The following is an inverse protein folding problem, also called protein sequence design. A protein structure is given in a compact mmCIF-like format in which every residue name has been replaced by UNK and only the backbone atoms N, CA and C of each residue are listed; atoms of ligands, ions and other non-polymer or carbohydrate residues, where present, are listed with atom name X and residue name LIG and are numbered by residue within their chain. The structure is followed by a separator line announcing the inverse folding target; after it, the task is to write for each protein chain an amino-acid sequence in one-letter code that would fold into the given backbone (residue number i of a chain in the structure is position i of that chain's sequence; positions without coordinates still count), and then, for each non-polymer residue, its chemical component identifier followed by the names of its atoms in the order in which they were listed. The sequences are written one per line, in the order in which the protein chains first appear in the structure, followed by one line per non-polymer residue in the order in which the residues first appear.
data_IF_354962501560
#
_entry.id   IF_354962501560
#
_cell.length_a   1.000
_cell.length_b   1.000
_cell.length_c   1.000
_cell.angle_alpha   90.00
_cell.angle_beta   90.00
_cell.angle_gamma   90.00
#
_symmetry.space_group_name_H-M   'P 1'
#
loop_
_entity.id
_entity.type
_entity.pdbx_description
1 polymer ?
#
# COMPACT_ATOMS: atom_id res chain seq x y z
N UNK A 1 -22.44 0.50 -7.37
CA UNK A 1 -21.25 -0.31 -7.91
C UNK A 1 -20.26 -0.48 -7.01
N UNK A 2 -19.80 -0.89 -6.59
CA UNK A 2 -19.09 -1.68 -5.27
C UNK A 2 -17.19 -0.64 -5.62
N UNK A 3 -16.58 -0.07 -4.76
CA UNK A 3 -15.59 0.17 -4.71
C UNK A 3 -14.23 -1.15 -5.97
N UNK A 4 -14.52 -2.39 -5.52
CA UNK A 4 -13.95 -3.44 -6.04
C UNK A 4 -14.73 -3.36 -7.20
N UNK A 5 -16.07 -3.13 -8.17
CA UNK A 5 -16.09 -3.45 -9.65
C UNK A 5 -15.81 -1.93 -10.30
N UNK A 6 -15.82 -0.94 -9.47
CA UNK A 6 -14.50 0.39 -10.39
C UNK A 6 -13.25 -0.36 -10.35
N UNK A 7 -12.83 -0.52 -9.56
CA UNK A 7 -10.86 -1.01 -9.87
C UNK A 7 -11.50 -2.28 -10.83
N UNK A 8 -11.89 -3.17 -10.97
CA UNK A 8 -12.27 -4.26 -11.93
C UNK A 8 -12.77 -4.07 -13.16
N UNK A 9 -13.15 -2.67 -13.31
CA UNK A 9 -13.72 -2.05 -14.64
C UNK A 9 -11.99 -1.64 -14.95
N UNK A 10 -11.17 -1.38 -14.55
CA UNK A 10 -10.24 -0.91 -15.25
C UNK A 10 -8.43 -1.98 -15.57
N UNK A 11 -8.85 -3.46 -15.47
CA UNK A 11 -8.18 -4.26 -15.14
C UNK A 11 -7.86 -4.80 -16.83
N UNK A 12 -8.33 -4.00 -17.69
CA UNK A 12 -8.23 -3.79 -19.32
C UNK A 12 -6.98 -3.57 -19.33
N UNK A 13 -6.97 -2.44 -18.84
CA UNK A 13 -5.40 -1.59 -18.44
C UNK A 13 -4.27 -2.16 -18.12
N UNK A 14 -4.33 -3.03 -17.16
CA UNK A 14 -3.65 -3.76 -16.34
C UNK A 14 -2.68 -5.42 -17.24
N UNK A 15 -1.88 -5.28 -16.56
CA UNK A 15 -1.19 -6.68 -16.91
C UNK A 15 -1.19 -7.73 -16.45
N UNK A 16 -1.69 -9.14 -16.64
CA UNK A 16 -2.39 -10.21 -15.94
C UNK A 16 -0.94 -11.15 -15.35
N UNK A 17 -0.46 -11.31 -14.21
CA UNK A 17 0.47 -11.71 -13.94
C UNK A 17 0.19 -13.30 -13.65
N UNK A 18 0.56 -14.31 -14.38
CA UNK A 18 0.33 -15.84 -14.56
C UNK A 18 1.79 -16.27 -13.81
N UNK A 19 2.82 -15.74 -14.22
CA UNK A 19 4.33 -17.00 -13.74
C UNK A 19 5.20 -15.67 -12.96
N UNK A 20 5.74 -15.93 -11.97
CA UNK A 20 6.56 -15.15 -10.84
C UNK A 20 7.87 -14.87 -11.63
N UNK A 21 8.46 -16.37 -12.51
CA UNK A 21 10.10 -15.87 -12.74
C UNK A 21 9.85 -15.08 -14.50
N UNK A 22 8.83 -15.08 -14.92
CA UNK A 22 8.16 -14.32 -16.48
C UNK A 22 8.37 -13.01 -15.73
N UNK A 23 7.36 -12.51 -14.93
CA UNK A 23 7.47 -11.13 -14.36
C UNK A 23 8.57 -10.61 -13.78
N UNK A 24 9.14 -11.43 -12.86
CA UNK A 24 10.50 -10.71 -12.74
C UNK A 24 11.63 -10.71 -13.87
N UNK A 25 11.39 -11.38 -14.48
CA UNK A 25 12.15 -11.44 -16.03
C UNK A 25 12.18 -10.07 -16.57
N UNK A 26 10.73 -10.01 -16.96
CA UNK A 26 10.47 -8.35 -17.39
C UNK A 26 11.15 -7.40 -16.92
N UNK A 27 10.36 -7.66 -15.43
CA UNK A 27 10.74 -6.22 -14.82
C UNK A 27 12.05 -5.64 -14.48
N UNK A 28 12.82 -6.80 -14.14
CA UNK A 28 14.43 -6.59 -14.39
C UNK A 28 15.53 -6.89 -15.57
N UNK A 29 15.09 -7.43 -16.22
CA UNK A 29 15.70 -6.90 -17.58
C UNK A 29 15.60 -5.36 -17.77
N UNK A 30 14.71 -4.54 -17.68
CA UNK A 30 14.34 -3.19 -17.91
C UNK A 30 15.63 -2.53 -16.75
N UNK A 31 15.24 -3.13 -15.42
CA UNK A 31 16.04 -2.37 -14.50
C UNK A 31 17.38 -2.37 -14.42
N UNK A 32 17.97 -3.57 -14.81
CA UNK A 32 19.33 -3.87 -15.26
C UNK A 32 19.98 -3.33 -16.62
N UNK A 33 18.84 -3.10 -17.81
CA UNK A 33 19.21 -2.72 -18.62
C UNK A 33 19.43 -0.57 -18.86
N UNK A 34 18.81 -0.29 -17.82
CA UNK A 34 18.54 1.07 -16.87
C UNK A 34 19.83 1.42 -16.58
N UNK A 35 20.34 0.22 -16.10
CA UNK A 35 22.03 0.73 -14.95
C UNK A 35 21.43 1.37 -13.58
N UNK A 36 20.49 1.31 -13.22
CA UNK A 36 19.85 1.71 -12.35
C UNK A 36 19.88 3.32 -11.95
N UNK A 37 19.54 3.56 -13.45
CA UNK A 37 19.94 5.27 -13.62
C UNK A 37 18.96 6.38 -12.63
N UNK A 38 19.88 6.99 -12.32
CA UNK A 38 18.96 8.04 -11.38
C UNK A 38 17.57 7.23 -10.28
N UNK A 39 18.39 6.07 -9.29
CA UNK A 39 16.92 6.20 -8.43
C UNK A 39 16.77 7.32 -8.13
N UNK A 40 15.41 7.70 -8.13
CA UNK A 40 14.41 9.11 -7.84
C UNK A 40 15.09 9.09 -5.92
N UNK A 41 15.50 9.93 -5.79
CA UNK A 41 16.03 10.72 -4.49
C UNK A 41 14.88 11.12 -3.90
N UNK A 42 13.73 10.73 -3.87
CA UNK A 42 12.55 11.46 -2.91
C UNK A 42 12.76 11.66 -1.70
N UNK A 43 13.29 10.35 -1.03
CA UNK A 43 13.58 10.52 0.42
C UNK A 43 14.60 11.13 0.64
N UNK A 44 14.95 12.17 1.57
CA UNK A 44 16.42 12.40 2.50
C UNK A 44 16.19 11.10 3.84
N UNK A 45 16.88 10.51 3.91
CA UNK A 45 16.76 9.24 4.84
C UNK A 45 17.77 9.93 6.25
N UNK A 46 18.43 10.77 5.63
CA UNK A 46 19.12 11.94 6.90
C UNK A 46 18.15 12.72 8.12
N UNK A 47 17.17 13.10 7.12
CA UNK A 47 16.38 14.18 7.98
C UNK A 47 15.63 13.39 9.07
N UNK A 48 15.16 13.97 10.11
CA UNK A 48 14.24 13.64 10.80
C UNK A 48 12.79 13.75 10.68
N UNK A 49 12.58 14.37 9.39
CA UNK A 49 11.00 15.30 9.28
C UNK A 49 11.09 15.77 7.30
N UNK A 50 10.50 15.08 7.00
CA UNK A 50 9.90 15.62 5.24
C UNK A 50 8.79 15.97 5.09
N UNK A 51 8.49 17.00 4.14
CA UNK A 51 7.68 17.39 3.94
C UNK A 51 7.06 16.50 2.42
N UNK A 52 5.99 15.71 2.14
CA UNK A 52 5.60 14.93 0.89
C UNK A 52 4.55 15.72 0.53
N UNK A 53 4.63 16.21 -1.00
CA UNK A 53 3.45 16.78 -1.73
C UNK A 53 2.86 15.88 -2.66
N UNK A 54 1.86 15.36 -2.54
CA UNK A 54 1.18 14.37 -3.36
C UNK A 54 0.12 14.68 -4.22
N UNK A 55 0.67 15.04 -5.50
CA UNK A 55 -0.27 15.58 -6.39
C UNK A 55 -1.68 14.63 -7.30
N UNK A 56 -2.55 14.59 -7.13
CA UNK A 56 -3.64 13.80 -7.91
C UNK A 56 -4.50 14.95 -8.26
N UNK A 57 -4.23 15.10 -10.10
CA UNK A 57 -4.70 15.98 -10.67
C UNK A 57 -4.68 17.60 -10.02
N UNK A 58 -5.85 17.68 -9.76
CA UNK A 58 -6.01 19.05 -9.07
C UNK A 58 -5.86 19.10 -8.26
N UNK A 59 -5.83 18.49 -7.33
CA UNK A 59 -5.42 18.43 -5.55
C UNK A 59 -4.07 17.97 -5.81
N UNK A 60 -3.22 18.87 -4.33
CA UNK A 60 -2.15 18.65 -4.05
C UNK A 60 -2.57 18.23 -2.45
N UNK A 61 -1.91 17.43 -2.18
CA UNK A 61 -1.73 16.92 -0.26
C UNK A 61 -0.10 16.99 -0.14
N UNK A 62 -0.08 17.92 0.82
CA UNK A 62 1.20 18.64 1.55
C UNK A 62 0.74 17.90 2.93
N UNK A 63 1.92 16.54 3.07
CA UNK A 63 2.01 16.36 4.22
C UNK A 63 3.58 16.20 4.99
N UNK A 64 3.23 16.13 6.44
CA UNK A 64 4.13 16.61 6.98
C UNK A 64 5.16 14.98 7.70
N UNK A 65 6.12 14.36 7.40
CA UNK A 65 6.36 12.89 8.43
C UNK A 65 7.33 13.21 8.96
N UNK A 66 7.28 12.34 10.13
CA UNK A 66 8.88 12.67 10.78
C UNK A 66 9.54 11.38 10.71
N UNK A 67 10.56 11.04 10.89
CA UNK A 67 11.54 10.05 10.72
C UNK A 67 12.35 10.03 11.83
N UNK A 68 12.68 8.88 12.02
CA UNK A 68 13.78 8.66 12.74
C UNK A 68 15.24 7.70 12.54
N UNK A 69 15.97 8.37 11.83
CA UNK A 69 17.24 8.18 10.84
C UNK A 69 18.14 7.26 12.24
N UNK A 70 18.22 7.70 13.20
CA UNK A 70 19.42 6.78 14.14
C UNK A 70 18.50 5.29 14.39
N UNK A 71 17.49 5.21 14.51
CA UNK A 71 17.35 3.39 14.12
C UNK A 71 17.16 3.04 13.38
N UNK A 72 16.98 3.34 11.85
CA UNK A 72 17.56 2.54 10.89
C UNK A 72 18.28 1.83 11.09
N UNK A 73 19.73 2.21 11.45
CA UNK A 73 21.19 1.66 11.33
C UNK A 73 21.31 0.25 12.48
N UNK A 74 20.18 0.69 13.50
CA UNK A 74 20.86 -0.49 14.97
C UNK A 74 20.27 -1.94 14.65
N UNK A 75 19.53 -2.26 13.80
CA UNK A 75 18.36 -3.26 13.53
C UNK A 75 17.98 -4.14 12.54
N UNK A 76 18.33 -3.37 11.56
CA UNK A 76 17.78 -3.80 10.16
C UNK A 76 16.42 -3.26 10.47
N UNK A 77 15.94 -2.06 11.41
CA UNK A 77 14.41 -1.49 10.85
C UNK A 77 14.24 -0.43 9.97
N UNK A 78 13.94 -1.20 8.80
CA UNK A 78 13.52 0.12 7.35
C UNK A 78 12.63 0.73 7.90
N UNK A 79 11.45 0.13 8.94
CA UNK A 79 10.06 0.85 8.88
C UNK A 79 10.94 2.58 9.30
N UNK A 80 11.74 3.04 9.91
CA UNK A 80 11.85 4.32 11.01
C UNK A 80 12.15 5.36 9.46
N UNK A 81 12.38 5.40 8.65
CA UNK A 81 12.09 6.31 7.54
C UNK A 81 11.52 6.32 6.24
N UNK A 82 10.72 7.05 5.78
CA UNK A 82 10.22 6.61 4.35
C UNK A 82 11.10 5.80 3.28
N UNK A 83 9.75 5.40 2.61
CA UNK A 83 10.60 4.63 1.07
C UNK A 83 9.93 5.02 0.23
N UNK A 84 10.58 5.74 -0.93
CA UNK A 84 10.17 5.76 -1.99
C UNK A 84 9.15 5.14 -2.55
N UNK A 85 8.98 3.99 -2.97
CA UNK A 85 7.66 3.25 -2.98
C UNK A 85 6.30 3.76 -2.32
N UNK A 86 6.41 4.07 -1.22
CA UNK A 86 5.48 4.71 0.25
C UNK A 86 5.34 6.26 -0.72
N UNK A 87 5.66 7.12 -1.31
CA UNK A 87 5.57 8.20 -1.88
C UNK A 87 5.02 7.83 -3.61
N UNK A 88 5.61 6.95 -4.25
CA UNK A 88 5.03 6.35 -5.31
C UNK A 88 3.43 6.05 -5.32
N UNK A 89 3.33 4.73 -4.55
CA UNK A 89 2.21 4.67 -3.97
C UNK A 89 1.22 5.45 -3.28
N UNK A 90 1.22 6.62 -2.29
CA UNK A 90 0.69 7.89 -2.37
C UNK A 90 -0.05 8.55 -3.55
N UNK A 91 1.29 8.95 -4.47
CA UNK A 91 0.92 9.61 -5.65
C UNK A 91 0.22 8.76 -6.49
N UNK A 92 -0.30 7.17 -6.56
CA UNK A 92 -0.85 6.92 -7.31
C UNK A 92 -1.94 6.65 -6.92
N UNK A 93 -2.52 6.62 -5.42
CA UNK A 93 -3.74 6.59 -4.91
C UNK A 93 -4.04 8.13 -5.01
N UNK A 94 -3.17 9.28 -5.41
CA UNK A 94 -4.04 10.30 -5.14
C UNK A 94 -4.10 10.80 -6.45
N UNK A 95 -3.69 10.14 -7.38
CA UNK A 95 -4.07 10.39 -8.90
C UNK A 95 -5.40 9.72 -9.00
N UNK A 96 -5.60 8.48 -8.38
CA UNK A 96 -6.67 7.34 -8.90
C UNK A 96 -7.62 8.12 -8.19
N UNK A 97 -7.90 8.77 -7.20
CA UNK A 97 -8.90 9.74 -6.25
C UNK A 97 -9.45 10.43 -7.09
N UNK A 98 -8.86 11.33 -8.73
CA UNK A 98 -9.04 12.14 -9.90
C UNK A 98 -9.94 11.43 -10.54
N UNK A 99 -9.64 10.25 -10.91
CA UNK A 99 -9.73 8.96 -11.94
C UNK A 99 -11.17 7.98 -11.88
N UNK A 100 -11.63 8.71 -10.59
CA UNK A 100 -12.85 7.68 -10.32
C UNK A 100 -12.77 6.81 -8.65
N UNK A 101 -11.73 6.53 -8.41
CA UNK A 101 -12.14 6.03 -6.80
C UNK A 101 -12.31 6.92 -6.41
N UNK A 102 -13.31 6.62 -5.53
CA UNK A 102 -14.08 7.11 -4.36
C UNK A 102 -13.91 6.12 -2.79
N UNK A 103 -12.89 6.83 -2.21
CA UNK A 103 -12.41 6.94 -1.23
C UNK A 103 -13.33 6.53 0.00
N UNK A 104 -14.52 7.86 -0.30
CA UNK A 104 -15.51 7.40 1.24
C UNK A 104 -16.12 6.62 1.35
N UNK A 105 -15.83 5.36 0.29
CA UNK A 105 -17.02 4.53 0.24
C UNK A 105 -16.30 3.06 1.10
N UNK A 106 -14.94 3.17 1.48
CA UNK A 106 -13.90 2.36 1.88
C UNK A 106 -13.06 2.48 3.26
N UNK A 107 -13.34 1.36 3.73
CA UNK A 107 -12.03 1.04 5.09
C UNK A 107 -11.15 0.76 4.72
N UNK A 108 -9.75 0.90 4.69
CA UNK A 108 -8.59 0.61 4.37
C UNK A 108 -7.38 0.16 5.46
N UNK A 109 -6.94 -1.05 5.36
CA UNK A 109 -5.96 -0.87 6.25
C UNK A 109 -4.57 -0.88 5.48
N UNK A 110 -3.37 -0.64 6.05
CA UNK A 110 -2.27 -0.59 5.70
C UNK A 110 -1.63 -1.71 6.67
N UNK A 111 -0.76 -2.63 5.78
CA UNK A 111 0.31 -3.55 6.70
C UNK A 111 1.78 -3.23 6.43
N UNK A 112 2.06 -3.03 7.73
CA UNK A 112 3.84 -2.03 7.47
C UNK A 112 3.97 -0.53 7.03
N UNK A 113 2.82 -0.36 7.96
CA UNK A 113 2.32 1.54 7.76
C UNK A 113 4.11 2.10 7.60
N UNK A 114 5.62 1.68 8.56
CA UNK A 114 6.30 2.68 8.82
C UNK A 114 5.89 4.02 9.27
N UNK A 115 6.84 5.46 8.61
CA UNK A 115 6.07 6.26 9.27
C UNK A 115 4.60 6.62 8.87
N UNK A 116 3.92 5.92 8.46
CA UNK A 116 2.40 6.02 7.87
C UNK A 116 1.97 6.60 7.10
N UNK A 117 2.91 6.94 6.12
CA UNK A 117 2.70 7.80 4.66
C UNK A 117 1.07 7.55 4.08
N UNK A 118 1.56 6.32 3.82
CA UNK A 118 0.63 5.64 2.75
C UNK A 118 -1.03 6.11 3.42
N UNK A 119 -1.19 5.51 4.98
CA UNK A 119 -2.17 5.65 5.54
C UNK A 119 -2.45 6.90 5.95
N UNK A 120 -1.97 7.37 5.42
CA UNK A 120 -2.21 9.25 5.66
C UNK A 120 -2.93 9.93 4.84
N UNK A 121 -2.29 9.53 3.63
CA UNK A 121 -2.64 9.92 2.40
C UNK A 121 -4.13 9.12 1.81
N UNK A 122 -4.52 8.09 2.45
CA UNK A 122 -5.46 7.82 2.08
C UNK A 122 -6.65 8.47 2.83
N UNK A 123 -6.10 8.85 4.39
CA UNK A 123 -7.09 9.45 5.31
C UNK A 123 -7.47 10.69 4.47
N UNK A 124 -7.03 11.34 3.59
CA UNK A 124 -6.70 12.59 3.67
C UNK A 124 -7.19 12.74 1.98
N UNK A 125 -7.38 11.67 1.59
CA UNK A 125 -8.18 11.09 0.47
C UNK A 125 -9.80 11.07 0.24
N UNK A 126 -10.30 10.80 1.65
CA UNK A 126 -11.37 10.65 2.22
C UNK A 126 -11.76 9.53 2.82
N UNK A 127 -10.81 8.45 2.93
CA UNK A 127 -11.31 7.09 3.29
C UNK A 127 -12.04 7.38 4.39
N UNK A 128 -13.25 6.17 4.82
CA UNK A 128 -13.88 6.38 5.91
C UNK A 128 -13.57 6.09 7.01
N UNK A 129 -12.36 4.95 7.13
CA UNK A 129 -11.83 4.31 8.00
C UNK A 129 -10.63 4.16 7.62
N UNK A 130 -9.42 4.45 8.03
CA UNK A 130 -7.82 3.41 8.14
C UNK A 130 -7.36 2.99 9.13
N UNK A 131 -6.96 1.87 8.97
CA UNK A 131 -5.55 1.35 9.74
C UNK A 131 -4.66 1.42 9.28
N UNK A 132 -3.51 2.17 10.09
CA UNK A 132 -2.39 2.36 9.87
C UNK A 132 -1.64 1.03 10.77
N UNK A 133 -0.67 -0.14 10.41
CA UNK A 133 -0.46 -0.94 11.53
C UNK A 133 1.06 -1.16 11.02
N UNK A 134 1.30 -1.60 12.48
CA UNK A 134 2.66 -2.16 12.16
C UNK A 134 3.22 -2.95 13.50
N UNK A 135 4.94 -3.11 13.33
CA UNK A 135 5.08 -3.92 14.77
C UNK A 135 5.29 -3.22 15.78
N UNK A 136 4.61 -3.34 17.56
CA UNK A 136 4.82 -2.60 18.15
C UNK A 136 6.58 -1.37 18.35
N UNK A 137 7.51 -1.43 17.96
CA UNK A 137 8.45 -0.75 17.98
C UNK A 137 8.36 0.34 16.94
N UNK A 138 6.98 0.09 16.25
CA UNK A 138 6.80 1.56 14.97
C UNK A 138 6.35 2.72 15.80
N UNK A 139 5.07 1.58 16.74
CA UNK A 139 4.14 2.47 17.06
C UNK A 139 3.95 4.24 17.66
N UNK A 140 5.32 4.14 18.41
CA UNK A 140 5.32 5.70 19.12
C UNK A 140 5.63 6.87 17.72
N UNK A 141 6.41 6.19 16.23
CA UNK A 141 6.78 6.94 14.99
C UNK A 141 5.37 6.83 14.27
N UNK A 142 4.91 6.03 14.05
CA UNK A 142 3.15 5.83 13.75
C UNK A 142 2.67 6.52 13.93
N UNK A 143 1.98 6.78 15.58
CA UNK A 143 0.88 7.27 16.24
C UNK A 143 1.28 8.84 16.51
N UNK A 144 2.64 9.55 16.15
CA UNK A 144 3.21 10.64 16.26
C UNK A 144 2.81 11.38 14.86
N UNK A 145 2.99 10.48 13.93
CA UNK A 145 2.37 11.28 12.05
C UNK A 145 1.25 10.75 11.94
N UNK A 146 0.29 10.05 12.40
CA UNK A 146 -1.20 9.86 12.28
C UNK A 146 -1.42 11.02 12.83
N UNK A 147 -1.66 11.25 14.06
CA UNK A 147 -1.56 12.37 15.06
C UNK A 147 -1.42 13.89 14.36
N UNK A 148 -0.39 13.67 13.99
CA UNK A 148 0.03 15.34 13.74
C UNK A 148 -0.62 15.49 12.17
N UNK A 149 -0.95 14.67 11.52
CA UNK A 149 -1.83 14.88 9.97
C UNK A 149 -2.93 14.18 10.52
N UNK A 150 -3.90 14.34 11.34
CA UNK A 150 -5.21 14.33 11.66
C UNK A 150 -5.87 15.78 11.13
N UNK A 151 -5.10 16.98 11.61
CA UNK A 151 -5.90 18.13 11.53
C UNK A 151 -5.84 19.22 10.33
N UNK A 152 -5.42 18.44 9.52
CA UNK A 152 -5.22 19.84 7.85
C UNK A 152 -6.45 19.68 7.42
N UNK A 153 -7.77 18.78 7.77
CA UNK A 153 -8.87 18.49 6.76
C UNK A 153 -10.25 19.33 7.52
N UNK A 154 -10.05 21.04 7.93
CA UNK A 154 -11.07 21.39 8.43
C UNK A 154 -11.42 22.47 7.11
N UNK A 155 -12.03 21.71 6.12
CA UNK A 155 -12.67 22.66 5.12
C UNK A 155 -14.56 21.85 5.38
N UNK A 156 -15.12 23.11 6.18
CA UNK A 156 -16.22 22.78 6.99
C UNK A 156 -17.11 21.90 6.51
N UNK A 157 -17.46 21.62 5.42
CA UNK A 157 -18.87 20.98 4.66
C UNK A 157 -18.76 19.78 4.39
N UNK A 158 -19.57 19.42 5.19
CA UNK A 158 -20.48 18.35 5.10
C UNK A 158 -20.00 16.44 4.89
N UNK A 159 -18.75 16.20 4.80
CA UNK A 159 -18.56 14.45 4.91
C UNK A 159 -18.73 14.32 6.43
N UNK A 160 -19.02 13.26 6.02
CA UNK A 160 -18.88 12.24 7.50
C UNK A 160 -17.82 12.05 8.01
N UNK A 161 -17.69 11.92 9.60
CA UNK A 161 -16.64 11.50 10.45
C UNK A 161 -15.47 10.38 9.72
N UNK A 162 -14.41 10.65 9.10
CA UNK A 162 -13.22 9.77 8.79
C UNK A 162 -12.42 9.26 10.24
N UNK A 163 -12.42 8.12 10.06
CA UNK A 163 -10.99 7.72 10.87
C UNK A 163 -9.92 7.42 11.02
N UNK A 164 -8.77 7.53 11.51
CA UNK A 164 -7.29 6.91 11.25
C UNK A 164 -7.17 6.62 12.97
N UNK A 165 -6.75 5.48 12.59
CA UNK A 165 -6.14 4.92 13.86
C UNK A 165 -4.50 3.58 13.49
N UNK A 166 -3.86 4.42 14.41
CA UNK A 166 -2.64 3.49 14.59
C UNK A 166 -2.64 1.95 15.56
N UNK A 167 -2.45 0.95 14.94
CA UNK A 167 -2.33 -0.54 16.22
C UNK A 167 -1.31 -1.34 15.80
N UNK A 168 -1.65 -2.03 16.50
CA UNK A 168 0.02 -3.03 16.05
C UNK A 168 -0.61 -4.51 15.53
N UNK A 169 0.14 -4.48 14.44
CA UNK A 169 -0.59 -5.72 14.08
C UNK A 169 0.98 -6.56 13.02
N UNK A 170 1.29 -7.53 14.07
CA UNK A 170 2.35 -9.09 13.41
C UNK A 170 2.20 -9.83 12.64
N UNK A 171 2.68 -9.99 11.24
CA UNK A 171 2.56 -10.44 10.48
C UNK A 171 2.58 -11.99 10.78
N UNK A 172 1.29 -12.95 10.14
CA UNK A 172 1.39 -14.40 9.44
C UNK A 172 0.57 -15.07 11.39
N UNK A 173 -0.30 -14.02 11.59
CA UNK A 173 -1.18 -14.33 13.43
C UNK A 173 -2.39 -12.93 12.79
N UNK A 174 -3.13 -13.79 14.00
CA UNK A 174 -4.43 -13.02 13.94
C UNK A 174 -4.47 -11.63 14.34
N UNK A 175 -4.87 -10.42 14.34
CA UNK A 175 -4.91 -9.48 14.96
C UNK A 175 -4.96 -9.09 16.35
N UNK A 176 -4.12 -9.15 17.07
CA UNK A 176 -4.41 -8.76 18.70
C UNK A 176 -5.31 -8.12 18.92
N UNK A 177 -5.23 -6.79 18.21
CA UNK A 177 -6.22 -5.71 18.47
C UNK A 177 -7.76 -5.68 17.67
N UNK A 178 -8.64 -6.34 18.01
CA UNK A 178 -10.23 -6.33 17.23
C UNK A 178 -10.08 -5.01 16.34
N UNK A 179 -9.85 -4.08 16.76
CA UNK A 179 -10.36 -2.50 15.85
C UNK A 179 -9.62 -3.00 14.31
N UNK A 180 -9.22 -3.61 14.25
CA UNK A 180 -7.71 -3.54 13.00
C UNK A 180 -9.27 -4.69 12.24
N UNK A 181 -9.85 -4.92 12.03
CA UNK A 181 -11.24 -6.23 11.30
C UNK A 181 -12.70 -5.77 12.21
N UNK A 182 -12.92 -4.65 12.49
CA UNK A 182 -13.88 -4.70 12.92
C UNK A 182 -15.07 -3.82 12.50
N UNK A 183 -14.27 -3.18 10.88
CA UNK A 183 -15.47 -2.57 10.13
C UNK A 183 -15.13 -3.58 8.88
N UNK A 184 -15.97 -4.12 7.81
CA UNK A 184 -15.39 -4.28 6.67
C UNK A 184 -14.52 -4.12 5.81
N UNK A 185 -13.64 -4.07 5.26
CA UNK A 185 -12.44 -3.81 4.10
C UNK A 185 -12.87 -3.55 3.02
N UNK A 186 -12.45 -2.40 2.55
CA UNK A 186 -12.64 -2.30 1.11
C UNK A 186 -11.62 -2.33 0.36
N UNK A 187 -10.21 -2.28 1.03
CA UNK A 187 -8.51 -1.87 0.73
C UNK A 187 -7.63 -2.27 1.44
N UNK A 188 -6.41 -3.05 1.27
CA UNK A 188 -5.24 -3.61 2.11
C UNK A 188 -4.73 -2.79 1.25
N UNK A 189 -3.38 -2.18 1.66
CA UNK A 189 -2.15 -2.01 0.62
C UNK A 189 -0.94 -2.08 1.80
N UNK A 190 -0.08 -2.31 1.29
CA UNK A 190 1.11 -3.11 1.41
C UNK A 190 2.44 -1.88 0.51
N UNK A 191 3.46 -1.32 1.52
CA UNK A 191 4.57 -0.33 0.69
C UNK A 191 5.66 -0.75 0.70
N UNK A 192 6.71 -1.90 0.00
CA UNK A 192 8.26 -1.72 0.48
C UNK A 192 8.02 -2.63 1.67
N UNK A 193 7.48 -3.77 1.76
CA UNK A 193 7.17 -4.52 2.84
C UNK A 193 8.32 -5.84 2.90
N UNK A 194 8.32 -5.89 2.01
CA UNK A 194 9.48 -7.58 1.50
C UNK A 194 10.72 -7.28 1.09
N UNK A 195 11.18 -7.65 1.97
CA UNK A 195 13.15 -7.31 1.92
C UNK A 195 14.10 -8.18 1.85
N UNK A 196 12.98 -9.71 2.58
CA UNK A 196 13.64 -11.05 2.67
C UNK A 196 12.68 -12.15 2.59
N UNK A 197 13.44 -13.12 1.97
CA UNK A 197 11.81 -14.33 1.48
C UNK A 197 11.44 -14.76 2.29
N UNK A 198 11.70 -14.85 3.95
CA UNK A 198 11.02 -15.44 5.06
C UNK A 198 9.91 -14.62 5.55
N UNK A 199 9.83 -13.33 5.11
CA UNK A 199 8.70 -12.40 5.10
C UNK A 199 7.28 -12.54 4.71
N UNK A 200 7.72 -13.18 2.85
CA UNK A 200 6.73 -12.91 2.08
C UNK A 200 5.48 -13.88 2.83
N UNK A 201 5.76 -15.37 3.38
CA UNK A 201 4.73 -16.39 3.63
C UNK A 201 3.90 -15.87 4.82
N UNK A 202 4.57 -14.82 5.17
CA UNK A 202 3.95 -14.60 6.64
C UNK A 202 3.25 -13.18 6.57
N UNK A 203 3.33 -12.36 5.20
CA UNK A 203 2.71 -11.22 4.93
C UNK A 203 1.32 -11.78 4.41
N UNK A 204 1.53 -12.61 3.33
CA UNK A 204 0.61 -12.90 2.63
C UNK A 204 -0.37 -13.81 2.81
N UNK A 205 -0.28 -14.51 3.85
CA UNK A 205 -1.24 -15.39 5.16
C UNK A 205 -2.29 -14.50 6.11
N UNK A 206 -1.25 -12.99 6.24
CA UNK A 206 -2.05 -11.62 6.85
C UNK A 206 -3.07 -11.51 5.98
N UNK A 207 -2.81 -10.99 4.87
CA UNK A 207 -3.26 -10.35 3.59
C UNK A 207 -4.59 -11.08 3.69
N UNK A 208 -4.48 -12.80 3.10
CA UNK A 208 -5.44 -13.76 3.04
C UNK A 208 -6.20 -13.65 4.24
N UNK A 209 -6.13 -13.54 5.19
CA UNK A 209 -6.89 -13.64 6.85
C UNK A 209 -7.67 -12.28 6.16
N UNK A 210 -7.54 -10.83 6.42
CA UNK A 210 -7.65 -9.84 6.04
C UNK A 210 -8.93 -9.80 4.78
N UNK A 211 -8.34 -10.44 3.67
CA UNK A 211 -9.15 -10.65 2.78
C UNK A 211 -10.48 -11.42 2.83
N UNK A 212 -10.26 -12.71 4.18
CA UNK A 212 -11.68 -13.72 4.20
C UNK A 212 -12.03 -12.82 5.22
N UNK A 213 -12.06 -11.70 5.98
CA UNK A 213 -12.86 -11.49 6.88
C UNK A 213 -14.17 -10.78 6.27
N UNK A 214 -14.38 -10.58 4.96
CA UNK A 214 -15.31 -9.71 4.13
C UNK A 214 -15.76 -11.26 3.22
N UNK A 215 -16.82 -11.22 2.72
CA UNK A 215 -17.82 -12.22 2.11
C UNK A 215 -18.39 -11.42 0.78
N UNK A 216 -18.85 -10.69 1.00
CA UNK A 216 -20.22 -9.95 0.14
C UNK A 216 -19.37 -9.25 -0.96
N UNK A 217 -17.94 -8.62 -1.11
CA UNK A 217 -17.33 -8.02 -2.17
C UNK A 217 -15.76 -8.35 -1.99
N UNK A 218 -15.32 -8.23 -2.77
CA UNK A 218 -13.61 -8.96 -2.96
C UNK A 218 -13.17 -7.57 -2.06
N UNK A 219 -11.98 -7.62 -1.70
CA UNK A 219 -10.95 -6.97 -1.27
C UNK A 219 -10.30 -6.63 -1.88
N UNK A 220 -9.61 -4.86 -2.47
CA UNK A 220 -8.96 -5.21 -3.32
C UNK A 220 -7.77 -4.59 -2.57
N UNK A 221 -6.33 -5.11 -2.65
CA UNK A 221 -5.23 -5.39 -2.22
C UNK A 221 -4.12 -4.46 -3.10
N UNK A 222 -3.66 -3.55 -2.70
CA UNK A 222 -2.51 -2.96 -3.64
C UNK A 222 -1.20 -3.28 -3.16
N UNK A 223 -0.77 -3.36 -3.43
CA UNK A 223 1.08 -3.88 -3.56
C UNK A 223 1.65 -2.37 -3.77
N UNK A 224 2.96 -1.88 -3.78
CA UNK A 224 3.94 -1.12 -4.06
C UNK A 224 5.41 -1.76 -4.00
N UNK A 225 5.84 -1.92 -4.70
CA UNK A 225 7.68 -2.52 -3.92
C UNK A 225 8.35 -2.17 -5.18
N UNK A 226 9.47 -1.95 -4.28
CA UNK A 226 10.57 -1.14 -4.83
C UNK A 226 11.47 -2.26 -5.46
N UNK A 227 12.25 -1.93 -6.85
CA UNK A 227 13.06 -3.55 -7.28
C UNK A 227 14.10 -3.31 -6.73
N UNK A 228 14.48 -4.39 -5.91
CA UNK A 228 16.08 -4.60 -5.05
C UNK A 228 16.72 -6.11 -5.43
N UNK A 229 16.04 -7.02 -5.55
CA UNK A 229 16.42 -8.46 -5.70
C UNK A 229 15.16 -8.92 -6.39
N UNK A 230 15.29 -9.69 -7.63
CA UNK A 230 14.97 -10.28 -8.53
C UNK A 230 14.29 -11.59 -7.48
N UNK A 231 15.46 -12.22 -7.08
CA UNK A 231 15.61 -13.60 -6.03
C UNK A 231 14.17 -13.63 -5.23
N UNK A 232 14.11 -12.19 -4.61
CA UNK A 232 13.16 -11.92 -3.64
C UNK A 232 12.03 -11.53 -3.63
N UNK A 233 11.99 -10.79 -4.64
CA UNK A 233 10.42 -10.74 -5.52
C UNK A 233 10.00 -11.53 -6.27
N UNK A 234 10.53 -13.05 -7.34
CA UNK A 234 10.08 -13.66 -7.25
C UNK A 234 9.45 -14.66 -6.41
N UNK A 235 10.22 -14.79 -5.23
CA UNK A 235 9.57 -15.90 -4.01
C UNK A 235 8.17 -14.95 -3.86
N UNK A 236 8.09 -13.89 -3.88
CA UNK A 236 6.74 -13.11 -3.33
C UNK A 236 6.07 -13.11 -4.06
N UNK A 237 6.11 -12.74 -5.51
CA UNK A 237 5.03 -12.95 -6.24
C UNK A 237 4.44 -14.39 -6.56
N UNK A 238 5.20 -15.50 -6.28
CA UNK A 238 4.97 -16.74 -6.37
C UNK A 238 3.97 -17.38 -4.89
N UNK A 239 4.72 -16.73 -4.14
CA UNK A 239 3.62 -16.81 -2.95
C UNK A 239 2.27 -16.09 -3.03
N UNK A 240 2.35 -14.98 -3.60
CA UNK A 240 0.66 -14.10 -3.89
C UNK A 240 0.18 -14.71 -5.15
N UNK A 241 0.88 -15.63 -6.68
CA UNK A 241 0.02 -16.57 -7.61
C UNK A 241 -0.53 -17.68 -6.38
N UNK A 242 0.24 -18.30 -5.14
CA UNK A 242 -0.75 -19.33 -4.59
C UNK A 242 -2.32 -19.02 -4.27
N UNK A 243 -2.80 -17.67 -4.21
CA UNK A 243 -3.90 -17.30 -3.44
C UNK A 243 -4.51 -16.17 -4.16
N UNK A 244 -3.82 -15.70 -5.12
CA UNK A 244 -4.84 -14.39 -4.87
C UNK A 244 -4.62 -14.23 -7.41
N UNK A 245 -5.63 -13.60 -7.61
CA UNK A 245 -5.62 -12.82 -8.99
C UNK A 245 -4.87 -11.45 -9.23
N UNK A 246 -3.72 -11.60 -9.41
CA UNK A 246 -2.40 -10.16 -9.42
C UNK A 246 -2.33 -10.16 -11.05
N UNK A 247 -2.72 -8.56 -11.18
CA UNK A 247 -2.40 -7.99 -11.96
C UNK A 247 -1.20 -6.59 -12.02
N UNK A 248 -0.03 -6.55 -12.74
CA UNK A 248 0.37 -5.57 -12.71
C UNK A 248 0.28 -4.26 -13.67
N UNK A 249 0.24 -3.03 -12.48
CA UNK A 249 -0.84 -1.99 -12.83
C UNK A 249 0.43 -1.13 -13.26
N UNK A 250 -0.14 -0.62 -14.45
CA UNK A 250 0.78 0.70 -15.66
C UNK A 250 1.18 1.76 -14.36
N UNK A 251 2.12 2.07 -14.58
CA UNK A 251 3.01 3.64 -13.73
C UNK A 251 3.43 4.31 -14.70
N UNK A 252 3.76 5.42 -14.24
CA UNK A 252 4.40 6.38 -14.73
C UNK A 252 5.57 5.99 -15.78
N UNK A 253 6.47 5.99 -16.87
CA UNK A 253 7.47 5.32 -17.26
C UNK A 253 8.37 6.40 -16.82
N UNK A 254 8.37 7.44 -15.50
CA UNK A 254 10.00 7.69 -15.07
C UNK A 254 9.66 6.92 -13.55
N UNK A 255 8.77 6.11 -13.52
CA UNK A 255 8.52 5.15 -12.03
C UNK A 255 8.48 3.98 -12.12
N UNK A 256 8.22 3.47 -13.38
CA UNK A 256 8.05 2.79 -13.94
C UNK A 256 9.57 1.28 -13.79
N UNK A 257 10.54 1.71 -13.48
CA UNK A 257 12.08 1.22 -14.10
C UNK A 257 12.59 1.01 -12.95
N UNK A 258 11.79 1.61 -11.95
CA UNK A 258 12.62 0.77 -10.30
C UNK A 258 11.82 0.18 -9.68
N UNK A 259 10.50 0.33 -9.63
CA UNK A 259 9.12 0.72 -8.99
C UNK A 259 7.64 -0.45 -9.54
N UNK A 260 7.29 -1.41 -8.88
CA UNK A 260 6.16 -1.62 -9.44
C UNK A 260 5.01 -1.71 -8.99
N UNK A 261 3.85 -1.57 -9.21
CA UNK A 261 2.45 -1.51 -8.55
C UNK A 261 1.60 -2.92 -8.85
N UNK A 262 1.15 -3.82 -7.81
CA UNK A 262 0.14 -4.94 -8.50
C UNK A 262 -0.98 -4.61 -7.45
N UNK A 263 -2.09 -4.72 -8.12
CA UNK A 263 -3.73 -4.60 -7.97
C UNK A 263 -3.97 -6.53 -7.73
N UNK A 264 -4.63 -7.14 -6.79
CA UNK A 264 -5.16 -8.29 -6.96
C UNK A 264 -5.85 -8.06 -5.67
N UNK A 265 -6.51 -9.63 -5.64
CA UNK A 265 -7.95 -9.85 -4.76
C UNK A 265 -7.66 -11.41 -4.17
N UNK A 266 -8.62 -12.29 -3.71
CA UNK A 266 -8.68 -13.70 -3.17
C UNK A 266 -8.98 -14.22 -3.93
N UNK A 267 -8.32 -14.93 -5.21
CA UNK A 267 -9.24 -16.34 -6.22
C UNK A 267 -9.94 -16.59 -6.03
N UNK A 268 -11.17 -16.48 -6.37
CA UNK A 268 -12.77 -16.92 -6.36
C UNK A 268 -13.70 -16.11 -5.37
N UNK A 269 -12.86 -15.11 -5.05
CA UNK A 269 -13.98 -14.71 -4.07
C UNK A 269 -14.43 -13.52 -5.08
N UNK A 270 -14.35 -13.74 -6.31
CA UNK A 270 -15.54 -13.01 -7.10
C UNK A 270 -15.83 -14.02 -8.02
N UNK A 271 -17.52 -14.26 -7.92
CA UNK A 271 -18.08 -14.78 -8.45
C UNK A 271 -18.84 -14.05 -9.39
N UNK A 272 -19.18 -14.76 -11.10
CA UNK A 272 -20.14 -13.80 -11.96
C UNK A 272 -21.47 -13.74 -11.33
N UNK A 273 -21.89 -14.39 -10.61
CA UNK A 273 -23.44 -15.12 -10.75
C UNK A 273 -24.58 -14.15 -9.61
N UNK A 274 -23.75 -13.31 -9.39
CA UNK A 274 -24.31 -12.29 -8.28
C UNK A 274 -24.75 -11.05 -9.03
N UNK A 275 -24.48 -11.05 -10.33
CA UNK A 275 -25.20 -9.50 -10.71
C UNK A 275 -26.69 -9.69 -11.80
N UNK A 276 -27.64 -10.22 -10.75
CA UNK A 276 -28.96 -9.73 -10.92
C UNK A 276 -30.09 -9.21 -10.07
#
# INVERSE_FOLDING_TARGET
MSFFDKVYSEIGEYTRVEDAEEEVCELYSVYYSSNGSSRLDLVDPSKTELTVELTGGTKTLTLTIAQNPNINNELGQTGAVLWNSSIITSEYLARRSTHGWDFSTINAIELGSGCGLVSIAMHQLGARRVVATDQARMMKLLTRNTDCNRVVQLNRNRKPPTVLLATEYVWGRAPEDPRVLAEPVGMVVISDCVYHESVAPLLVRSLVDVCKSRSDVPVVVLVGQELRSDIVHAAFVAELLEHFDVYRVPVMPSVDTNYVLYAMWLRGSHSPEHTH
#
